data_IF_950889147549
#
_entry.id   IF_950889147549
#
_cell.length_a   1.000
_cell.length_b   1.000
_cell.length_c   1.000
_cell.angle_alpha   90.00
_cell.angle_beta   90.00
_cell.angle_gamma   90.00
#
_symmetry.space_group_name_H-M   'P 1'
#
loop_
_entity.id
_entity.type
_entity.pdbx_description
1 polymer ?
#
# COMPACT_ATOMS: atom_id res chain seq x y z
N UNK A 1 -16.51 -25.93 -18.59
CA UNK A 1 -15.14 -26.06 -17.79
C UNK A 1 -14.96 -25.61 -16.47
N UNK A 2 -15.38 -26.62 -15.76
CA UNK A 2 -14.91 -26.20 -14.49
C UNK A 2 -13.06 -26.11 -14.08
N UNK A 3 -12.77 -24.38 -13.76
CA UNK A 3 -11.20 -24.14 -13.47
C UNK A 3 -10.39 -25.11 -12.04
N UNK A 4 -9.82 -25.51 -12.24
CA UNK A 4 -9.44 -26.14 -11.20
C UNK A 4 -8.55 -24.91 -10.15
N UNK A 5 -8.04 -23.86 -10.89
CA UNK A 5 -7.66 -22.55 -10.22
C UNK A 5 -8.71 -21.67 -10.05
N UNK A 6 -8.92 -21.12 -8.77
CA UNK A 6 -9.79 -19.52 -8.58
C UNK A 6 -8.82 -18.43 -7.72
N UNK A 7 -9.71 -17.26 -7.62
CA UNK A 7 -9.25 -16.27 -7.13
C UNK A 7 -8.87 -16.55 -5.56
N UNK A 8 -7.53 -16.19 -5.19
CA UNK A 8 -7.72 -16.22 -3.54
C UNK A 8 -8.66 -15.76 -2.24
N UNK A 9 -9.10 -16.55 -1.63
CA UNK A 9 -9.84 -15.94 -0.80
C UNK A 9 -9.98 -14.21 -0.07
N UNK A 10 -10.70 -13.63 -0.02
CA UNK A 10 -10.57 -12.04 0.09
C UNK A 10 -9.98 -11.10 -0.87
N UNK A 11 -9.66 -11.55 -2.37
CA UNK A 11 -9.46 -11.24 -3.37
C UNK A 11 -10.25 -11.22 -4.60
N UNK A 12 -10.58 -9.69 -5.25
CA UNK A 12 -11.89 -9.96 -6.41
C UNK A 12 -10.66 -9.05 -7.45
N UNK A 13 -11.57 -9.91 -8.58
CA UNK A 13 -11.17 -9.61 -9.59
C UNK A 13 -12.18 -8.38 -10.44
N UNK A 14 -11.31 -7.06 -11.11
CA UNK A 14 -12.24 -5.96 -11.38
C UNK A 14 -12.07 -6.08 -12.81
N UNK A 15 -12.93 -6.67 -13.10
CA UNK A 15 -13.30 -7.06 -14.97
C UNK A 15 -13.30 -5.67 -15.70
N UNK A 16 -13.69 -5.87 -17.03
CA UNK A 16 -13.66 -4.88 -17.91
C UNK A 16 -14.49 -3.73 -17.99
N UNK A 17 -16.18 -4.82 -17.27
CA UNK A 17 -17.20 -3.87 -16.95
C UNK A 17 -17.30 -3.24 -16.28
N UNK A 18 -16.40 -3.23 -15.15
CA UNK A 18 -16.74 -2.75 -14.19
C UNK A 18 -15.38 -1.66 -13.41
N UNK A 19 -14.41 -1.77 -14.07
CA UNK A 19 -12.98 -1.15 -14.10
C UNK A 19 -13.47 0.79 -13.74
N UNK A 20 -14.96 0.62 -14.65
CA UNK A 20 -14.59 2.32 -15.00
C UNK A 20 -14.97 2.84 -13.84
N UNK A 21 -16.16 2.29 -12.65
CA UNK A 21 -16.15 2.77 -11.04
C UNK A 21 -14.58 3.42 -10.56
N UNK A 22 -13.74 2.13 -10.61
CA UNK A 22 -12.17 2.79 -10.03
C UNK A 22 -11.98 3.66 -10.54
N UNK A 23 -11.86 3.77 -11.95
CA UNK A 23 -11.26 5.35 -12.99
C UNK A 23 -11.81 6.61 -12.27
N UNK A 24 -13.20 6.56 -11.91
CA UNK A 24 -13.76 7.53 -11.56
C UNK A 24 -14.07 8.27 -9.81
N UNK A 25 -13.50 7.01 -9.17
CA UNK A 25 -13.10 7.35 -8.22
C UNK A 25 -11.43 7.66 -7.70
N UNK A 26 -10.53 7.16 -8.50
CA UNK A 26 -9.43 7.57 -8.54
C UNK A 26 -8.94 8.75 -9.17
N UNK A 27 -10.12 9.40 -10.56
CA UNK A 27 -10.08 10.87 -10.87
C UNK A 27 -10.48 12.10 -9.97
N UNK A 28 -12.00 11.52 -9.58
CA UNK A 28 -11.82 12.40 -8.10
C UNK A 28 -11.12 12.60 -7.29
N UNK A 29 -10.70 11.73 -6.54
CA UNK A 29 -9.02 11.54 -5.57
C UNK A 29 -7.95 12.47 -5.85
N UNK A 30 -8.13 11.95 -7.01
CA UNK A 30 -6.41 13.05 -7.90
C UNK A 30 -6.92 14.50 -8.16
N UNK A 31 -7.86 14.89 -7.99
CA UNK A 31 -8.81 16.38 -8.38
C UNK A 31 -8.52 16.85 -7.55
N UNK A 32 -9.11 16.07 -6.13
CA UNK A 32 -9.35 16.64 -4.88
C UNK A 32 -7.62 17.03 -4.24
N UNK A 33 -6.83 15.74 -4.36
CA UNK A 33 -5.54 16.07 -4.07
C UNK A 33 -4.60 17.29 -4.63
N UNK A 34 -4.93 17.16 -5.98
CA UNK A 34 -4.08 18.15 -6.52
C UNK A 34 -4.65 19.50 -5.76
N UNK A 35 -5.72 20.14 -5.86
CA UNK A 35 -6.33 21.03 -5.35
C UNK A 35 -5.69 21.44 -3.88
N UNK A 36 -5.40 20.91 -2.91
CA UNK A 36 -5.00 20.58 -1.79
C UNK A 36 -3.30 20.73 -2.18
N UNK A 37 -2.92 20.38 -2.75
CA UNK A 37 -1.39 20.52 -2.99
C UNK A 37 -0.65 18.63 -2.93
N UNK A 38 -1.24 18.04 -2.67
CA UNK A 38 -0.99 16.64 -2.80
C UNK A 38 -0.59 16.10 -3.90
N UNK A 39 0.50 15.75 -3.97
CA UNK A 39 1.34 15.14 -5.18
C UNK A 39 1.43 13.34 -5.11
N UNK A 40 1.21 12.78 -6.41
CA UNK A 40 0.59 11.07 -5.75
C UNK A 40 2.20 10.76 -6.13
N UNK A 41 2.61 9.36 -5.19
CA UNK A 41 3.45 8.55 -4.71
C UNK A 41 3.08 7.22 -4.77
N UNK A 42 3.99 6.71 -5.71
CA UNK A 42 3.79 5.06 -5.75
C UNK A 42 5.23 4.62 -4.91
N UNK A 43 5.33 3.33 -4.30
CA UNK A 43 5.74 2.41 -3.34
C UNK A 43 6.17 1.57 -3.95
N UNK A 44 7.06 0.45 -3.77
CA UNK A 44 6.73 -1.17 -3.93
C UNK A 44 5.93 -1.92 -3.23
N UNK A 45 5.30 -2.75 -3.86
CA UNK A 45 4.13 -3.63 -3.24
C UNK A 45 4.90 -4.55 -2.24
N UNK A 46 5.86 -4.87 -2.27
CA UNK A 46 6.55 -5.24 -0.93
C UNK A 46 8.14 -4.45 -0.54
N UNK A 47 8.05 -4.96 1.16
CA UNK A 47 9.51 -4.27 1.38
C UNK A 47 10.71 -4.99 2.17
N UNK A 48 11.22 -4.96 2.80
CA UNK A 48 11.96 -5.48 3.82
C UNK A 48 11.15 -5.64 4.69
N UNK A 49 11.11 -6.94 5.41
CA UNK A 49 9.93 -7.08 6.92
C UNK A 49 10.63 -6.47 7.79
N UNK A 50 11.57 -6.04 7.86
CA UNK A 50 12.33 -5.07 9.32
C UNK A 50 11.42 -3.43 9.18
N UNK A 51 11.14 -3.50 8.14
CA UNK A 51 10.45 -2.07 7.87
C UNK A 51 8.88 -1.87 8.65
N UNK A 52 8.05 -2.93 8.78
CA UNK A 52 6.62 -2.94 9.22
C UNK A 52 6.96 -3.45 10.18
N UNK A 53 8.23 -4.00 10.94
CA UNK A 53 8.13 -4.73 12.31
C UNK A 53 8.08 -3.47 12.96
N UNK A 54 9.55 -2.23 12.27
CA UNK A 54 9.46 -1.56 13.43
C UNK A 54 8.54 0.08 13.28
N UNK A 55 7.59 0.13 12.65
CA UNK A 55 6.42 0.83 12.45
C UNK A 55 5.14 0.56 13.36
N UNK A 56 4.89 -0.86 13.31
CA UNK A 56 4.34 -1.46 13.88
C UNK A 56 4.09 -1.63 15.80
N UNK A 57 5.37 -1.87 16.15
CA UNK A 57 5.61 -1.93 17.13
C UNK A 57 5.48 -3.37 18.00
N UNK A 58 6.09 -3.85 18.58
CA UNK A 58 6.08 -4.95 19.38
C UNK A 58 4.40 -5.56 20.18
N UNK A 59 3.84 -4.74 20.18
CA UNK A 59 2.53 -4.84 20.78
C UNK A 59 1.34 -5.40 19.75
N UNK A 60 1.78 -5.79 18.56
CA UNK A 60 1.04 -6.09 17.22
C UNK A 60 1.06 -7.39 17.04
N UNK A 61 1.52 -8.50 17.73
CA UNK A 61 1.95 -10.16 17.50
C UNK A 61 0.67 -10.51 16.55
N UNK A 62 -0.45 -9.85 16.32
CA UNK A 62 -1.75 -10.10 15.95
C UNK A 62 -1.45 -9.45 14.50
N UNK A 63 -0.67 -8.52 14.34
CA UNK A 63 -0.73 -7.91 12.85
C UNK A 63 0.11 -8.65 12.43
N UNK A 64 1.52 -8.83 12.99
CA UNK A 64 2.71 -9.81 12.42
C UNK A 64 2.38 -11.00 11.95
N UNK A 65 0.67 -12.00 12.54
CA UNK A 65 0.56 -13.08 11.98
C UNK A 65 -0.14 -13.44 10.99
N UNK A 66 -0.65 -11.29 10.54
CA UNK A 66 -1.73 -11.75 9.31
C UNK A 66 -0.57 -11.21 8.23
N UNK A 67 0.39 -10.58 8.28
CA UNK A 67 1.41 -10.13 7.18
C UNK A 67 1.40 -11.18 6.31
N UNK A 68 1.66 -11.06 4.97
CA UNK A 68 2.15 -11.85 4.25
C UNK A 68 3.47 -12.05 3.70
N UNK A 69 4.54 -13.23 4.47
CA UNK A 69 5.91 -12.67 3.96
C UNK A 69 6.24 -13.79 2.44
N UNK A 70 7.03 -12.80 2.13
CA UNK A 70 7.59 -13.91 0.82
C UNK A 70 8.55 -14.09 0.92
N UNK A 71 9.44 -15.19 0.49
CA UNK A 71 10.77 -15.13 0.22
C UNK A 71 11.62 -15.50 -1.27
N UNK A 72 11.74 -15.04 -0.96
CA UNK A 72 13.20 -14.66 -2.33
C UNK A 72 14.39 -16.13 -2.58
N UNK A 73 15.47 -16.08 -3.53
CA UNK A 73 16.01 -16.93 -3.38
C UNK A 73 17.34 -16.27 -2.67
N UNK A 74 17.76 -16.87 -1.50
CA UNK A 74 18.64 -16.26 0.05
C UNK A 74 18.07 -16.29 1.31
N UNK A 75 18.73 -15.82 2.42
CA UNK A 75 18.13 -15.36 3.16
C UNK A 75 17.14 -14.05 3.22
N UNK A 76 16.71 -13.44 2.03
CA UNK A 76 16.06 -12.22 2.45
C UNK A 76 14.88 -12.56 3.04
N UNK A 77 13.49 -11.61 3.51
CA UNK A 77 13.04 -11.84 3.91
C UNK A 77 12.08 -10.53 3.54
N UNK A 78 10.87 -10.54 2.90
CA UNK A 78 10.66 -9.42 2.18
C UNK A 78 9.04 -9.63 2.67
N UNK A 79 7.69 -9.02 3.05
CA UNK A 79 7.00 -8.37 3.45
C UNK A 79 5.80 -8.02 2.34
N UNK A 80 4.95 -8.20 2.00
CA UNK A 80 3.73 -7.49 0.83
C UNK A 80 2.88 -6.68 1.92
N UNK A 81 3.02 -5.33 1.44
CA UNK A 81 2.79 -4.45 2.37
C UNK A 81 1.40 -4.68 2.71
N UNK A 82 1.25 -4.21 4.10
CA UNK A 82 0.36 -4.23 4.68
C UNK A 82 -0.77 -2.87 5.43
N UNK A 83 -0.03 -1.92 4.78
CA UNK A 83 -0.34 -0.49 4.99
C UNK A 83 0.68 0.54 4.07
N UNK A 84 0.65 1.44 3.73
CA UNK A 84 0.70 2.40 3.03
C UNK A 84 2.09 3.45 3.47
N UNK A 85 2.06 3.65 5.15
CA UNK A 85 2.62 4.52 5.47
C UNK A 85 4.17 4.31 5.33
N UNK A 86 4.29 3.67 5.94
CA UNK A 86 5.58 2.87 6.32
C UNK A 86 6.64 3.03 5.07
N UNK A 87 6.19 2.44 3.95
CA UNK A 87 6.62 1.93 2.49
C UNK A 87 7.13 3.70 2.11
N UNK A 88 5.86 4.66 2.61
CA UNK A 88 5.96 6.02 1.65
C UNK A 88 7.18 6.77 2.69
N UNK A 89 7.18 6.95 3.96
CA UNK A 89 8.13 7.44 4.84
C UNK A 89 9.79 6.95 4.49
N UNK A 90 9.85 5.50 4.29
CA UNK A 90 11.10 5.28 3.40
C UNK A 90 11.17 6.31 2.45
N UNK A 91 10.26 5.88 0.99
CA UNK A 91 10.86 6.51 -0.37
C UNK A 91 10.95 7.73 -0.12
N UNK A 92 10.28 8.55 0.83
CA UNK A 92 10.55 10.09 1.06
C UNK A 92 11.70 10.65 1.77
N UNK A 93 12.48 9.66 3.06
CA UNK A 93 13.27 9.68 3.16
C UNK A 93 14.60 9.45 2.19
N UNK A 94 14.68 8.23 1.76
CA UNK A 94 15.53 7.48 0.96
C UNK A 94 15.57 8.74 -0.60
N UNK A 95 14.96 9.22 -0.86
CA UNK A 95 14.81 9.73 -2.04
C UNK A 95 15.15 11.88 -1.75
N UNK A 96 14.97 11.51 -0.62
CA UNK A 96 15.66 13.02 -0.17
C UNK A 96 14.16 13.77 -0.59
N UNK A 97 13.35 13.82 -0.91
CA UNK A 97 11.78 14.60 -0.90
C UNK A 97 12.22 15.46 0.38
N UNK A 98 12.11 15.51 1.71
CA UNK A 98 12.43 16.56 2.56
C UNK A 98 13.15 17.79 2.50
N UNK A 99 14.01 17.50 1.26
CA UNK A 99 15.22 18.47 1.16
C UNK A 99 14.76 19.66 0.23
N UNK A 100 13.39 18.95 -0.44
CA UNK A 100 12.88 20.26 -1.59
C UNK A 100 12.32 21.02 -0.82
N UNK A 101 11.88 21.17 0.39
CA UNK A 101 11.14 21.82 1.03
C UNK A 101 9.47 21.50 2.06
N UNK A 102 9.32 22.32 2.96
CA UNK A 102 8.66 21.54 4.05
C UNK A 102 6.92 22.38 4.07
N UNK A 103 6.40 22.43 4.03
CA UNK A 103 5.25 20.79 3.89
C UNK A 103 5.31 20.13 3.08
N UNK A 104 5.68 18.45 2.78
CA UNK A 104 5.85 17.86 1.96
C UNK A 104 4.38 17.01 1.93
N UNK A 105 3.15 17.10 0.80
CA UNK A 105 2.26 16.42 0.59
C UNK A 105 2.12 15.43 -0.52
N UNK A 106 1.60 14.43 -0.01
CA UNK A 106 1.81 12.93 -1.45
C UNK A 106 0.68 12.13 -0.53
N UNK A 107 -0.10 11.76 -1.51
CA UNK A 107 -1.40 10.57 -1.77
C UNK A 107 -0.88 9.61 -2.55
N UNK A 108 -1.47 8.34 -2.05
CA UNK A 108 -1.35 6.90 -2.70
C UNK A 108 -2.63 6.34 -3.21
N UNK A 109 -2.91 5.35 -3.96
CA UNK A 109 -3.91 4.89 -3.85
C UNK A 109 -3.30 3.60 -4.60
N UNK A 110 -3.38 2.53 -3.74
CA UNK A 110 -2.62 1.14 -3.65
C UNK A 110 -3.71 0.09 -2.93
N UNK A 111 -2.57 -1.25 -3.35
CA UNK A 111 -3.86 -2.43 -2.75
C UNK A 111 -2.96 -2.56 -1.59
N UNK A 112 -3.43 -3.41 -0.58
CA UNK A 112 -3.00 -3.77 1.01
C UNK A 112 -2.90 -5.29 0.83
N UNK A 113 -2.26 -5.70 1.65
CA UNK A 113 -2.22 -7.12 1.76
C UNK A 113 -2.32 -7.62 3.29
N UNK A 114 -3.23 -8.23 4.37
CA UNK A 114 -3.39 -8.53 5.02
C UNK A 114 -4.23 -10.20 4.90
N UNK A 115 -4.12 -11.01 5.84
CA UNK A 115 -4.88 -12.45 6.04
C UNK A 115 -6.28 -11.98 6.79
N UNK A 116 -6.51 -11.08 7.24
CA UNK A 116 -7.65 -10.65 8.03
C UNK A 116 -8.20 -9.86 6.66
N UNK A 117 -9.63 -10.29 6.10
CA UNK A 117 -10.66 -9.72 5.38
C UNK A 117 -11.05 -8.35 6.32
N UNK A 118 -10.19 -7.23 6.23
CA UNK A 118 -10.01 -6.26 6.36
C UNK A 118 -10.04 -5.08 4.95
N UNK A 119 -11.53 -4.58 4.55
CA UNK A 119 -11.47 -3.46 3.54
C UNK A 119 -11.04 -2.84 4.24
N UNK A 120 -9.59 -2.45 3.98
CA UNK A 120 -8.97 -1.13 4.60
C UNK A 120 -9.20 -0.16 3.02
N UNK A 121 -9.64 1.51 3.18
CA UNK A 121 -9.52 2.14 2.24
C UNK A 121 -8.18 2.30 1.09
N UNK A 122 -8.16 2.22 0.74
CA UNK A 122 -7.65 1.87 -0.62
C UNK A 122 -6.80 3.29 -0.94
N UNK A 123 -7.00 4.62 -0.83
CA UNK A 123 -6.42 5.55 -0.25
C UNK A 123 -5.99 6.02 0.95
N UNK A 124 -4.88 7.06 0.91
CA UNK A 124 -4.45 7.79 2.02
C UNK A 124 -4.06 9.10 1.64
N UNK A 125 -4.08 10.37 2.13
CA UNK A 125 -3.64 11.46 2.08
C UNK A 125 -2.79 11.51 3.51
N UNK A 126 -1.57 12.06 3.14
CA UNK A 126 -0.31 12.48 4.18
C UNK A 126 0.24 13.58 3.51
N UNK A 127 0.55 14.22 5.17
CA UNK A 127 1.22 15.84 4.82
C UNK A 127 2.30 15.66 5.75
N UNK A 128 3.61 15.85 5.77
CA UNK A 128 4.46 15.95 6.38
C UNK A 128 5.12 17.24 6.41
#
# INVERSE_FOLDING_TARGET
MALIVKKPKGTEDIVPSKVYKWHTVEKIVSEAAAIYGFKEIRVPTFEETGLFVRSVGETTDVVQKEMYSVSAAGDSKFTLRPEGTSGTMRAVLENGIMNEGLPQKVYYILSFFLSLIHISEPTRLLSI
#
